data_IF_604237151165
#
_entry.id   IF_604237151165
#
_cell.length_a   1.000
_cell.length_b   1.000
_cell.length_c   1.000
_cell.angle_alpha   90.00
_cell.angle_beta   90.00
_cell.angle_gamma   90.00
#
_symmetry.space_group_name_H-M   'P 1'
#
loop_
_entity.id
_entity.type
_entity.pdbx_description
1 polymer ?
#
# COMPACT_ATOMS: atom_id res chain seq x y z
N UNK A 1 2.71 -15.16 2.71
CA UNK A 1 3.36 -14.79 1.23
C UNK A 1 1.68 -15.21 0.05
N UNK A 2 1.69 -14.73 -0.64
CA UNK A 2 0.75 -15.48 -1.40
C UNK A 2 2.09 -15.39 -3.13
N UNK A 3 1.31 -17.01 -3.26
CA UNK A 3 2.37 -17.16 -4.14
C UNK A 3 1.53 -16.57 -5.83
N UNK A 4 0.38 -16.69 -5.72
CA UNK A 4 -0.62 -16.14 -6.94
C UNK A 4 -0.73 -14.67 -6.93
N UNK A 5 0.01 -13.73 -6.20
CA UNK A 5 -0.20 -12.28 -6.41
C UNK A 5 1.34 -12.11 -5.89
N UNK A 6 2.72 -12.74 -6.05
CA UNK A 6 3.80 -12.94 -5.74
C UNK A 6 4.31 -12.01 -4.63
N UNK A 7 2.97 -11.95 -3.68
CA UNK A 7 2.90 -10.47 -2.98
C UNK A 7 3.80 -11.40 -1.54
N UNK A 8 4.57 -10.95 -0.99
CA UNK A 8 5.12 -10.62 0.38
C UNK A 8 4.99 -9.54 1.38
N UNK A 9 4.59 -9.42 2.63
CA UNK A 9 4.83 -8.33 3.13
C UNK A 9 4.46 -8.78 5.11
N UNK A 10 4.44 -8.13 6.05
CA UNK A 10 4.39 -7.76 7.36
C UNK A 10 3.63 -7.26 7.77
N UNK A 11 1.94 -7.11 8.09
CA UNK A 11 1.17 -6.23 8.99
C UNK A 11 2.17 -5.88 10.18
N UNK A 12 1.97 -4.69 10.69
CA UNK A 12 2.50 -4.13 12.07
C UNK A 12 1.75 -5.19 12.96
N UNK A 13 0.34 -4.93 12.84
CA UNK A 13 -0.29 -5.54 13.78
C UNK A 13 -1.38 -6.41 13.02
N UNK A 14 -2.48 -7.76 13.74
CA UNK A 14 -3.53 -8.70 13.39
C UNK A 14 -4.11 -8.36 14.42
N UNK A 15 -5.57 -7.53 14.81
CA UNK A 15 -6.71 -7.77 15.54
C UNK A 15 -8.17 -8.31 15.07
N UNK A 16 -8.38 -8.69 15.98
CA UNK A 16 -10.01 -9.63 15.72
C UNK A 16 -10.77 -8.18 16.27
N UNK A 17 -11.50 -7.89 15.22
CA UNK A 17 -13.02 -7.07 15.09
C UNK A 17 -13.95 -7.35 16.17
N UNK A 18 -14.59 -7.31 15.98
CA UNK A 18 -16.19 -7.49 17.09
C UNK A 18 -16.69 -8.64 16.78
N UNK A 19 -16.57 -8.93 15.70
CA UNK A 19 -17.32 -10.42 15.10
C UNK A 19 -16.57 -11.41 14.40
N UNK A 20 -15.19 -11.56 15.39
CA UNK A 20 -13.91 -12.00 15.24
C UNK A 20 -13.23 -12.31 13.95
N UNK A 21 -13.57 -11.37 12.51
CA UNK A 21 -12.56 -11.08 11.64
C UNK A 21 -11.26 -10.86 11.91
N UNK A 22 -10.43 -11.24 10.95
CA UNK A 22 -8.80 -10.57 11.02
C UNK A 22 -8.99 -9.89 10.28
N UNK A 23 -8.43 -8.46 10.66
CA UNK A 23 -8.36 -6.74 10.55
C UNK A 23 -6.81 -6.75 10.44
N UNK A 24 -5.95 -6.39 9.31
CA UNK A 24 -4.99 -5.79 9.60
C UNK A 24 -4.54 -4.20 10.28
N UNK A 25 -3.54 -4.24 10.44
CA UNK A 25 -3.77 -2.76 11.37
C UNK A 25 -2.20 -2.15 10.99
N UNK A 26 -1.72 -1.14 10.06
CA UNK A 26 -0.97 -0.36 9.41
C UNK A 26 -0.47 0.61 10.14
N UNK A 27 0.93 1.04 10.96
CA UNK A 27 1.61 2.42 11.69
C UNK A 27 2.16 2.90 11.07
N UNK A 28 1.26 4.67 10.90
CA UNK A 28 1.87 5.71 10.49
C UNK A 28 2.51 6.50 11.58
N UNK A 29 4.01 7.10 11.37
CA UNK A 29 4.92 7.51 12.70
C UNK A 29 4.25 8.82 12.38
N UNK A 30 3.56 9.51 11.55
CA UNK A 30 3.81 10.68 11.64
C UNK A 30 2.00 11.54 11.42
N UNK A 31 1.77 12.77 11.37
CA UNK A 31 0.49 13.29 11.75
C UNK A 31 -0.49 12.96 10.45
N UNK A 32 -1.67 12.47 11.00
CA UNK A 32 -2.36 11.90 10.09
C UNK A 32 -2.56 13.66 9.09
N UNK A 33 -2.63 13.39 7.72
CA UNK A 33 -3.54 14.29 6.64
C UNK A 33 -4.61 14.19 6.94
N UNK A 34 -5.18 15.38 6.04
CA UNK A 34 -7.07 15.30 5.99
C UNK A 34 -7.57 14.09 5.41
N UNK A 35 -6.90 13.02 4.69
CA UNK A 35 -7.05 12.00 3.98
C UNK A 35 -6.26 10.91 3.68
N UNK A 36 -5.73 9.64 4.27
CA UNK A 36 -4.90 8.89 3.92
C UNK A 36 -4.49 8.89 2.73
N UNK A 37 -2.77 8.90 2.60
CA UNK A 37 -2.17 8.89 0.82
C UNK A 37 -2.55 7.27 0.53
N UNK A 38 -3.15 7.96 -0.68
CA UNK A 38 -3.24 6.72 -1.34
C UNK A 38 -2.16 5.73 -1.29
N UNK A 39 -0.83 5.80 -1.44
CA UNK A 39 0.16 4.63 -1.18
C UNK A 39 0.36 4.09 -0.41
N UNK A 40 -0.75 4.71 1.38
CA UNK A 40 -0.84 3.94 2.52
C UNK A 40 -1.99 3.29 2.38
N UNK A 41 -2.96 3.20 1.75
CA UNK A 41 -3.77 2.77 1.30
C UNK A 41 -3.77 1.44 0.66
N UNK A 42 -3.07 1.59 -0.50
CA UNK A 42 -2.84 0.25 -1.16
C UNK A 42 -1.57 -0.68 -0.42
N UNK A 43 -0.71 -0.11 0.30
CA UNK A 43 0.34 -1.00 1.25
C UNK A 43 -1.01 -1.69 1.93
N UNK A 44 -1.91 -0.66 2.86
CA UNK A 44 -3.00 -1.39 4.01
C UNK A 44 -3.41 -2.77 2.91
N UNK A 45 -4.24 -2.56 1.66
CA UNK A 45 -4.85 -3.49 0.92
C UNK A 45 -3.81 -4.63 0.82
N UNK A 46 -2.52 -4.69 0.34
CA UNK A 46 -1.69 -5.15 0.67
C UNK A 46 -1.69 -6.55 1.32
N UNK A 47 -1.77 -5.90 2.25
CA UNK A 47 -2.01 -6.83 3.85
C UNK A 47 -3.85 -7.35 4.27
N UNK A 48 -4.95 -6.49 3.52
CA UNK A 48 -5.99 -7.20 3.57
C UNK A 48 -5.80 -8.67 2.28
N UNK A 49 -5.06 -8.28 1.36
CA UNK A 49 -4.94 -9.45 0.67
C UNK A 49 -4.46 -10.51 0.85
N UNK A 50 -3.11 -10.15 1.52
CA UNK A 50 -2.56 -11.13 2.28
C UNK A 50 -3.17 -11.95 3.83
N UNK A 51 -3.68 -10.95 4.10
CA UNK A 51 -4.85 -11.68 4.97
C UNK A 51 -5.69 -12.93 4.86
N UNK A 52 -6.45 -12.26 3.46
CA UNK A 52 -7.49 -13.41 2.73
C UNK A 52 -6.80 -14.31 1.86
N UNK A 53 -5.90 -14.73 1.79
CA UNK A 53 -4.82 -15.82 1.06
C UNK A 53 -4.37 -16.13 2.05
N UNK A 54 -3.88 -15.90 3.01
CA UNK A 54 -3.20 -17.03 4.16
C UNK A 54 -4.20 -17.22 5.45
N UNK A 55 -5.09 -16.88 5.56
CA UNK A 55 -6.06 -17.42 6.61
C UNK A 55 -7.45 -17.59 6.00
N UNK A 56 -8.08 -17.00 4.94
CA UNK A 56 -8.72 -17.55 4.22
C UNK A 56 -10.19 -16.68 5.03
N UNK A 57 -9.56 -15.49 5.13
CA UNK A 57 -10.47 -14.39 6.23
C UNK A 57 -10.62 -13.41 5.06
N UNK A 58 -11.40 -12.80 4.18
CA UNK A 58 -10.95 -11.43 3.75
C UNK A 58 -11.78 -10.31 5.23
N UNK A 59 -10.69 -9.76 4.69
CA UNK A 59 -11.46 -8.34 5.82
C UNK A 59 -11.85 -7.80 5.02
N UNK A 60 -13.49 -6.67 5.56
CA UNK A 60 -13.98 -6.04 5.35
C UNK A 60 -13.42 -4.58 5.29
N UNK A 61 -12.32 -4.29 6.14
CA UNK A 61 -11.52 -3.40 6.44
C UNK A 61 -10.84 -3.76 6.40
N UNK A 62 -9.25 -2.65 6.71
CA UNK A 62 -7.92 -2.73 7.44
C UNK A 62 -8.18 -0.88 8.32
N UNK A 63 -6.91 -1.28 9.00
CA UNK A 63 -6.97 0.28 9.79
C UNK A 63 -5.26 0.61 9.53
N UNK A 64 -5.36 2.27 9.13
CA UNK A 64 -4.67 2.98 9.14
C UNK A 64 -4.20 3.42 10.18
N UNK A 65 -2.99 3.15 11.26
CA UNK A 65 -2.97 4.13 12.40
C UNK A 65 -1.79 5.07 11.97
N UNK A 66 -2.30 6.47 11.91
CA UNK A 66 -1.57 7.51 12.05
C UNK A 66 -1.16 8.08 13.58
N UNK A 67 0.13 9.16 14.22
CA UNK A 67 0.34 9.42 15.39
C UNK A 67 -1.15 9.93 16.59
N UNK A 68 -2.30 10.46 15.41
CA UNK A 68 -2.43 11.63 16.24
C UNK A 68 -4.59 10.85 16.25
N UNK A 69 -4.46 10.17 14.52
CA UNK A 69 -6.06 9.61 14.36
C UNK A 69 -5.58 8.40 13.74
N UNK A 70 -6.82 7.71 13.54
CA UNK A 70 -7.07 6.16 12.87
C UNK A 70 -7.83 6.28 11.88
N UNK A 71 -8.01 5.90 10.37
CA UNK A 71 -8.48 5.75 9.45
C UNK A 71 -8.80 4.22 9.39
N UNK A 72 -10.10 3.50 9.01
CA UNK A 72 -10.79 2.46 8.74
C UNK A 72 -10.84 2.49 6.99
N UNK A 73 -10.20 1.86 6.60
CA UNK A 73 -9.87 1.38 5.55
C UNK A 73 -10.68 0.62 4.71
N UNK A 74 -11.94 0.58 4.13
CA UNK A 74 -12.59 -0.12 3.32
C UNK A 74 -11.68 -1.01 2.10
N UNK A 75 -12.10 -2.21 2.54
CA UNK A 75 -11.42 -3.29 1.30
C UNK A 75 -12.71 -3.92 0.65
N UNK A 76 -12.69 -2.98 -0.87
CA UNK A 76 -13.93 -3.35 -1.70
C UNK A 76 -12.88 -4.31 -2.51
N UNK A 77 -13.63 -4.55 -3.45
CA UNK A 77 -13.48 -5.31 -4.22
C UNK A 77 -12.17 -4.12 -5.69
N UNK A 78 -12.87 -3.17 -6.25
CA UNK A 78 -12.24 -1.81 -6.49
C UNK A 78 -10.54 -1.71 -5.80
N UNK A 79 -10.77 -1.61 -4.56
CA UNK A 79 -9.64 -1.09 -4.26
C UNK A 79 -8.68 -2.41 -4.67
N UNK A 80 -9.24 -3.69 -4.51
CA UNK A 80 -8.23 -4.97 -4.88
C UNK A 80 -7.82 -5.25 -6.03
N UNK A 81 -8.63 -4.92 -6.92
CA UNK A 81 -8.26 -4.29 -8.45
C UNK A 81 -7.43 -3.38 -8.59
N UNK A 82 -7.43 -2.40 -8.33
CA UNK A 82 -6.54 -1.44 -8.31
C UNK A 82 -5.14 -1.75 -7.68
N UNK A 83 -4.89 -2.66 -6.26
CA UNK A 83 -3.58 -2.99 -5.93
C UNK A 83 -3.37 -4.13 -6.97
N UNK A 84 -3.55 -4.93 -7.24
CA UNK A 84 -3.58 -5.82 -8.58
C UNK A 84 -2.79 -5.75 -9.93
N UNK A 85 -3.48 -4.50 -10.54
CA UNK A 85 -3.06 -3.61 -11.36
C UNK A 85 -1.75 -2.71 -10.58
N UNK A 86 -1.54 -2.17 -9.73
CA UNK A 86 -0.41 -1.68 -9.73
C UNK A 86 0.78 -2.62 -9.37
N UNK A 87 0.23 -4.03 -9.15
CA UNK A 87 1.29 -5.10 -8.99
C UNK A 87 1.63 -5.20 -10.33
N UNK A 88 0.95 -5.28 -11.16
CA UNK A 88 1.19 -6.03 -12.34
C UNK A 88 1.78 -4.68 -13.20
N UNK A 89 1.56 -3.33 -13.18
CA UNK A 89 2.48 -2.46 -13.84
C UNK A 89 3.73 -2.34 -13.70
N UNK A 90 3.90 -2.51 -11.98
CA UNK A 90 5.44 -2.50 -11.17
C UNK A 90 6.51 -3.57 -11.66
N UNK A 91 5.63 -4.96 -12.19
CA UNK A 91 6.20 -6.09 -12.94
C UNK A 91 7.00 -5.86 -14.06
N UNK A 92 5.78 -5.31 -14.92
CA UNK A 92 5.94 -5.12 -16.36
C UNK A 92 7.33 -4.26 -16.74
N UNK A 93 7.10 -3.07 -15.54
CA UNK A 93 8.02 -2.12 -15.79
C UNK A 93 9.55 -2.39 -15.45
N UNK A 94 9.70 -3.36 -14.68
CA UNK A 94 10.96 -3.93 -14.35
C UNK A 94 11.99 -4.45 -15.22
N UNK A 95 11.13 -4.29 -16.89
CA UNK A 95 11.88 -5.34 -17.45
C UNK A 95 11.95 -4.07 -19.49
N UNK A 96 11.58 -3.26 -18.40
CA UNK A 96 11.62 -2.11 -19.26
C UNK A 96 12.70 -1.36 -19.72
N UNK A 97 13.38 -1.02 -20.62
CA UNK A 97 14.58 -0.43 -20.65
C UNK A 97 14.52 0.85 -20.25
N UNK A 98 13.62 1.26 -20.28
CA UNK A 98 13.69 3.02 -19.74
C UNK A 98 11.86 3.53 -19.16
N UNK A 99 11.99 3.76 -17.64
CA UNK A 99 10.75 4.27 -17.04
C UNK A 99 10.89 5.43 -17.14
N UNK A 100 9.82 6.26 -16.88
CA UNK A 100 9.44 7.76 -16.83
C UNK A 100 9.10 8.16 -15.56
N UNK A 101 9.56 9.25 -14.99
CA UNK A 101 9.00 9.81 -13.91
C UNK A 101 7.42 10.17 -13.59
N UNK A 102 6.59 9.27 -12.55
CA UNK A 102 5.12 9.34 -12.55
C UNK A 102 4.19 10.54 -12.07
N UNK A 103 5.07 11.37 -11.92
CA UNK A 103 4.21 12.65 -10.66
C UNK A 103 4.90 14.17 -11.15
N UNK A 104 4.41 15.04 -10.96
CA UNK A 104 4.83 16.42 -11.16
C UNK A 104 5.56 17.61 -9.85
N UNK A 105 5.69 16.42 -8.74
CA UNK A 105 5.78 17.20 -7.41
C UNK A 105 7.09 17.37 -7.36
N UNK A 106 7.81 18.80 -7.36
CA UNK A 106 9.32 18.70 -6.74
C UNK A 106 9.61 18.31 -5.30
N UNK A 107 8.91 18.42 -4.22
CA UNK A 107 9.23 18.16 -3.26
C UNK A 107 9.71 16.39 -3.06
N UNK A 108 8.93 15.54 -4.27
CA UNK A 108 9.32 14.18 -4.04
C UNK A 108 10.74 13.95 -4.52
N UNK A 109 10.87 14.48 -6.17
CA UNK A 109 12.39 14.88 -6.40
C UNK A 109 13.72 15.09 -4.92
N UNK A 110 12.78 16.26 -4.42
CA UNK A 110 14.07 16.76 -4.09
C UNK A 110 14.80 15.50 -2.33
N UNK A 111 13.12 14.34 -1.90
CA UNK A 111 13.88 13.56 -0.77
C UNK A 111 13.81 12.07 -1.43
N UNK A 112 13.77 12.13 -2.82
CA UNK A 112 13.98 10.55 -3.51
C UNK A 112 15.35 10.29 -2.86
N UNK A 113 15.45 8.95 -2.90
CA UNK A 113 16.64 8.40 -2.24
C UNK A 113 17.75 7.81 -3.57
N UNK A 114 16.96 7.61 -4.47
CA UNK A 114 17.40 7.27 -6.10
C UNK A 114 17.43 8.27 -7.31
N UNK A 115 17.71 9.69 -6.64
CA UNK A 115 17.64 10.89 -7.17
C UNK A 115 18.77 11.46 -7.93
N UNK A 116 19.67 10.58 -7.78
CA UNK A 116 21.26 11.10 -8.76
C UNK A 116 20.88 10.29 -10.22
N UNK A 117 20.03 9.59 -9.88
CA UNK A 117 19.84 8.50 -10.77
C UNK A 117 18.86 8.78 -12.27
N UNK A 118 18.01 9.37 -11.92
CA UNK A 118 16.92 10.03 -12.18
C UNK A 118 17.25 10.91 -12.98
N UNK A 119 17.02 11.01 -14.27
CA UNK A 119 17.49 11.92 -15.89
C UNK A 119 16.18 12.76 -15.95
N UNK A 120 15.10 12.46 -15.23
CA UNK A 120 13.95 13.72 -15.28
C UNK A 120 13.54 14.11 -14.10
N UNK A 121 14.35 14.27 -12.78
CA UNK A 121 14.41 14.94 -11.45
C UNK A 121 13.82 15.95 -12.04
N UNK A 122 13.00 16.79 -10.74
CA UNK A 122 12.76 18.14 -11.18
C UNK A 122 13.49 18.93 -9.61
N UNK A 123 14.07 18.53 -9.15
CA UNK A 123 14.59 19.04 -7.60
C UNK A 123 16.54 18.72 -8.12
#
# INVERSE_FOLDING_TARGET
YSAQYQLVGRPDYLVLDETGNIVPVEIKSGIAPAEPHEGHILQLAAYCLLVDQVYENRPSHGILQYRDKAFAVTYSDELEDDLIHLLTEMRDSMFEDELDRDHDEWVRCERCGVREYCRQRLA
#
